data_IF_816324774600
#
_entry.id   IF_816324774600
#
_cell.length_a   1.000
_cell.length_b   1.000
_cell.length_c   1.000
_cell.angle_alpha   90.00
_cell.angle_beta   90.00
_cell.angle_gamma   90.00
#
_symmetry.space_group_name_H-M   'P 1'
#
loop_
_entity.id
_entity.type
_entity.pdbx_description
1 polymer ?
#
# COMPACT_ATOMS: atom_id res chain seq x y z
N UNK A 1 5.49 2.04 9.53
CA UNK A 1 4.23 0.95 10.33
C UNK A 1 4.80 -0.36 9.92
N UNK A 2 4.83 -1.15 10.93
CA UNK A 2 4.42 -2.35 10.59
C UNK A 2 3.74 -3.15 9.21
N UNK A 3 4.69 -3.64 8.90
CA UNK A 3 3.84 -4.50 7.81
C UNK A 3 3.03 -5.34 8.09
N UNK A 4 3.48 -6.38 9.36
CA UNK A 4 2.68 -7.22 10.04
C UNK A 4 1.31 -6.47 10.19
N UNK A 5 1.07 -5.58 10.51
CA UNK A 5 -0.17 -4.33 10.96
C UNK A 5 -0.89 -4.59 9.52
N UNK A 6 -0.48 -3.99 8.39
CA UNK A 6 -1.18 -3.82 7.26
C UNK A 6 -1.54 -4.80 6.31
N UNK A 7 -1.05 -6.27 6.55
CA UNK A 7 -1.22 -7.71 6.35
C UNK A 7 -2.43 -8.56 7.14
N UNK A 8 -2.82 -7.79 8.07
CA UNK A 8 -4.17 -8.26 9.05
C UNK A 8 -4.88 -7.54 8.31
N UNK A 9 -5.06 -6.65 8.35
CA UNK A 9 -6.11 -5.45 7.47
C UNK A 9 -6.17 -5.22 6.26
N UNK A 10 -5.29 -6.24 5.43
CA UNK A 10 -4.67 -6.22 3.94
C UNK A 10 -5.80 -5.97 2.86
N UNK A 11 -7.60 -6.48 2.90
CA UNK A 11 -8.60 -6.12 2.02
C UNK A 11 -8.67 -4.07 2.58
N UNK A 12 -8.77 -3.58 3.43
CA UNK A 12 -8.73 -2.67 3.19
C UNK A 12 -7.36 -1.74 2.73
N UNK A 13 -6.20 -2.36 3.37
CA UNK A 13 -5.31 -1.25 2.28
C UNK A 13 -4.71 -1.87 0.75
N UNK A 14 -5.36 -2.82 0.91
CA UNK A 14 -5.24 -2.95 -0.65
C UNK A 14 -6.32 -2.59 -1.81
N UNK A 15 -7.45 -1.84 -1.00
CA UNK A 15 -8.49 -1.03 -1.53
C UNK A 15 -7.73 0.67 -1.53
N UNK A 16 -7.18 1.12 -0.20
CA UNK A 16 -6.77 2.34 -0.28
C UNK A 16 -5.43 2.11 -1.43
N UNK A 17 -4.44 1.37 -1.54
CA UNK A 17 -3.51 1.48 -2.45
C UNK A 17 -3.98 1.63 -3.92
N UNK A 18 -5.24 0.58 -4.53
CA UNK A 18 -5.71 0.77 -5.63
C UNK A 18 -6.65 2.42 -5.67
N UNK A 19 -6.90 3.08 -5.02
CA UNK A 19 -7.32 4.51 -5.34
C UNK A 19 -6.12 5.03 -4.98
N UNK A 20 -5.00 4.80 -4.45
CA UNK A 20 -4.13 6.17 -4.89
C UNK A 20 -3.04 5.66 -5.41
N UNK A 21 -3.37 4.90 -6.29
CA UNK A 21 -2.06 3.91 -7.51
C UNK A 21 -2.77 3.68 -8.29
N UNK A 22 -3.47 4.40 -9.21
CA UNK A 22 -3.80 3.33 -10.94
C UNK A 22 -3.56 1.97 -11.12
N UNK A 23 -2.25 2.52 -11.25
CA UNK A 23 -1.02 0.97 -11.62
C UNK A 23 -1.48 -0.22 -10.89
N UNK A 24 -1.99 -0.27 -9.70
CA UNK A 24 -2.22 -1.38 -8.69
C UNK A 24 -3.57 -1.60 -8.82
N UNK A 25 -4.07 -2.32 -9.83
CA UNK A 25 -6.39 -2.50 -9.58
C UNK A 25 -6.27 -3.80 -8.88
N UNK A 26 -7.55 -3.13 -7.96
CA UNK A 26 -7.80 -4.12 -6.98
C UNK A 26 -7.86 -5.83 -6.72
N UNK A 27 -7.80 -6.18 -8.20
CA UNK A 27 -7.22 -7.89 -8.57
C UNK A 27 -6.38 -8.32 -8.19
N UNK A 28 -5.58 -7.65 -8.78
CA UNK A 28 -3.92 -7.93 -8.40
C UNK A 28 -3.81 -7.76 -7.10
N UNK A 29 -3.78 -6.81 -6.41
CA UNK A 29 -3.68 -6.49 -4.65
C UNK A 29 -4.30 -7.92 -4.06
N UNK A 30 -5.69 -8.06 -4.04
CA UNK A 30 -6.19 -9.20 -4.18
C UNK A 30 -5.28 -10.03 -3.84
N UNK A 31 -5.19 -10.49 -5.14
CA UNK A 31 -3.96 -11.91 -5.49
C UNK A 31 -2.84 -11.75 -4.32
N UNK A 32 -2.01 -10.43 -4.19
CA UNK A 32 -1.19 -10.22 -3.74
C UNK A 32 -0.85 -11.17 -2.09
N UNK A 33 -2.00 -10.87 -1.36
CA UNK A 33 -2.14 -11.45 0.13
C UNK A 33 -1.40 -10.47 0.87
N UNK A 34 -1.04 -9.40 1.01
CA UNK A 34 0.09 -8.46 1.65
C UNK A 34 1.63 -9.13 1.51
N UNK A 35 1.83 -9.41 0.43
CA UNK A 35 2.88 -9.78 -0.09
C UNK A 35 3.64 -8.34 -0.18
N UNK A 36 4.75 -8.12 0.20
CA UNK A 36 5.35 -6.69 0.18
C UNK A 36 6.12 -6.61 -1.24
N UNK A 37 6.82 -7.59 -1.37
CA UNK A 37 7.72 -7.43 -2.54
C UNK A 37 6.91 -7.63 -3.88
N UNK A 38 5.92 -8.21 -3.43
CA UNK A 38 4.51 -8.38 -5.10
C UNK A 38 4.54 -7.06 -5.50
N UNK A 39 3.72 -5.70 -4.31
CA UNK A 39 3.40 -4.52 -3.85
C UNK A 39 4.82 -3.72 -4.53
N UNK A 40 5.99 -3.56 -3.93
CA UNK A 40 7.01 -2.94 -4.53
C UNK A 40 7.63 -2.86 -5.98
N UNK A 41 7.80 -4.44 -6.01
CA UNK A 41 7.98 -4.75 -7.58
C UNK A 41 7.07 -4.38 -8.51
N UNK A 42 5.25 -4.62 -8.31
CA UNK A 42 4.56 -3.50 -9.24
C UNK A 42 4.75 -1.85 -9.24
N UNK A 43 5.37 -1.57 -8.16
CA UNK A 43 5.54 0.04 -7.78
C UNK A 43 6.36 0.61 -8.78
N UNK A 44 7.38 -0.62 -8.54
CA UNK A 44 8.51 -0.11 -9.34
C UNK A 44 8.42 0.20 -10.93
N UNK A 45 7.77 -1.28 -11.15
CA UNK A 45 7.71 -1.31 -12.94
C UNK A 45 6.56 -0.31 -13.20
N UNK A 46 5.58 0.06 -12.28
CA UNK A 46 4.33 1.58 -12.63
C UNK A 46 4.94 2.37 -12.92
N UNK A 47 6.20 2.79 -12.26
CA UNK A 47 6.40 4.52 -11.79
C UNK A 47 8.23 4.51 -12.36
N UNK A 48 8.84 3.87 -13.06
CA UNK A 48 10.02 3.73 -13.04
C UNK A 48 11.05 3.66 -12.66
N UNK A 49 11.03 3.45 -11.22
CA UNK A 49 11.63 3.46 -9.42
C UNK A 49 12.37 1.94 -10.00
N UNK A 50 13.61 2.38 -9.51
CA UNK A 50 14.55 1.37 -8.57
C UNK A 50 13.49 0.96 -7.47
N UNK A 51 13.91 -0.54 -6.99
CA UNK A 51 13.02 -1.33 -5.75
C UNK A 51 13.41 -0.25 -4.38
N UNK A 52 14.05 0.38 -4.28
CA UNK A 52 14.67 1.10 -3.44
C UNK A 52 13.65 2.13 -3.33
N UNK A 53 13.70 3.06 -4.12
CA UNK A 53 12.59 3.85 -4.38
C UNK A 53 10.97 3.77 -3.91
N UNK A 54 10.62 2.49 -4.92
CA UNK A 54 9.54 1.93 -4.84
C UNK A 54 9.09 1.59 -3.14
N UNK A 55 10.14 0.86 -2.26
CA UNK A 55 9.95 0.68 -1.28
C UNK A 55 9.90 1.83 -0.14
N UNK A 56 10.82 2.69 -0.80
CA UNK A 56 10.61 4.08 -0.17
C UNK A 56 9.11 4.71 -0.23
N UNK A 57 8.88 4.68 -1.27
CA UNK A 57 7.69 5.42 -2.02
C UNK A 57 6.57 4.85 -0.60
N UNK A 58 6.46 3.06 -0.76
CA UNK A 58 5.44 2.47 0.06
C UNK A 58 5.60 2.70 1.49
N UNK A 59 6.32 2.95 1.78
CA UNK A 59 6.48 3.29 3.46
C UNK A 59 6.24 5.30 3.88
N UNK A 60 6.31 6.10 3.06
CA UNK A 60 6.07 6.98 3.24
C UNK A 60 4.59 7.11 3.08
N UNK A 61 3.88 6.23 1.82
CA UNK A 61 2.34 6.57 2.02
C UNK A 61 2.05 6.49 2.91
N UNK A 62 2.27 4.74 3.35
CA UNK A 62 2.00 3.82 4.62
C UNK A 62 1.68 4.98 5.18
N UNK A 63 3.30 5.75 5.66
CA UNK A 63 3.19 6.52 7.06
C UNK A 63 2.06 7.67 6.94
N UNK A 64 1.62 8.51 5.84
CA UNK A 64 0.42 9.39 5.63
C UNK A 64 -0.78 8.56 5.76
N UNK A 65 -1.10 8.00 5.14
CA UNK A 65 -2.60 6.89 4.82
C UNK A 65 -2.82 6.32 6.39
N UNK A 66 -1.79 5.74 7.38
CA UNK A 66 -2.17 5.37 8.71
C UNK A 66 -2.31 6.46 9.85
N UNK A 67 -1.58 7.53 9.33
CA UNK A 67 -2.55 9.17 10.20
C UNK A 67 -3.64 9.57 9.32
N UNK A 68 -4.07 9.57 8.85
CA UNK A 68 -5.36 9.88 8.16
C UNK A 68 -6.20 8.77 8.35
N UNK A 69 -6.16 7.35 8.34
CA UNK A 69 -7.36 6.38 9.30
C UNK A 69 -7.63 6.64 9.90
N UNK A 70 -6.51 6.50 11.16
CA UNK A 70 -6.53 6.74 12.67
C UNK A 70 -7.36 8.05 13.00
N UNK A 71 -6.87 9.67 12.34
CA UNK A 71 -7.91 10.26 12.69
C UNK A 71 -9.28 10.30 12.17
N UNK A 72 -9.51 9.64 11.16
CA UNK A 72 -10.83 9.42 10.24
C UNK A 72 -11.76 8.27 11.55
N UNK A 73 -11.42 7.33 12.37
CA UNK A 73 -11.28 6.53 13.25
C UNK A 73 -11.72 7.30 14.60
N UNK A 74 -11.77 8.61 14.95
CA UNK A 74 -11.33 9.35 15.97
C UNK A 74 -12.91 10.39 15.87
N UNK A 75 -13.02 10.52 14.13
CA UNK A 75 -14.52 11.46 14.30
C UNK A 75 -15.57 10.71 14.23
N UNK A 76 -15.72 9.66 14.11
CA UNK A 76 -16.95 8.78 13.78
C UNK A 76 -17.79 8.15 14.99
#
# INVERSE_FOLDING_TARGET
>A
MSWSIVTVDWPVWAACLAEDFECLDQPTLEGFRGDRAKVVDCLAAAHDLTQAEAFDTLEVWLGRRSRHMAEARVAA
#
